data_IF_342475264392
#
_entry.id   IF_342475264392
#
_cell.length_a   1.000
_cell.length_b   1.000
_cell.length_c   1.000
_cell.angle_alpha   90.00
_cell.angle_beta   90.00
_cell.angle_gamma   90.00
#
_symmetry.space_group_name_H-M   'P 1'
#
loop_
_entity.id
_entity.type
_entity.pdbx_description
1 polymer ?
#
# COMPACT_ATOMS: atom_id res chain seq x y z
N UNK A 1 14.64 41.49 0.90
CA UNK A 1 15.64 40.22 1.37
C UNK A 1 15.90 39.50 -0.03
N UNK A 2 16.67 38.51 -0.15
CA UNK A 2 16.90 37.30 -1.45
C UNK A 2 16.45 36.47 -0.46
N UNK A 3 15.20 35.87 -0.83
CA UNK A 3 14.96 34.51 -0.37
C UNK A 3 15.75 33.08 -0.26
N UNK A 4 17.20 32.88 0.65
CA UNK A 4 18.22 31.93 0.28
C UNK A 4 17.12 30.56 -0.41
N UNK A 5 16.91 30.33 -0.98
CA UNK A 5 16.94 28.95 -2.00
C UNK A 5 17.55 27.89 -1.22
N UNK A 6 17.16 26.66 -0.14
CA UNK A 6 18.07 26.27 0.12
C UNK A 6 17.28 24.48 -0.18
N UNK A 7 18.30 23.61 -0.49
CA UNK A 7 18.26 22.53 -1.08
C UNK A 7 17.74 21.66 0.21
N UNK A 8 16.82 20.99 0.20
CA UNK A 8 16.10 19.98 1.59
C UNK A 8 16.72 18.27 0.41
N UNK A 9 17.21 17.36 0.96
CA UNK A 9 17.14 16.12 0.99
C UNK A 9 15.84 15.69 0.56
N UNK A 10 15.51 14.85 -0.63
CA UNK A 10 14.67 14.54 -0.80
C UNK A 10 13.81 13.79 -0.02
N UNK A 11 14.52 12.71 0.69
CA UNK A 11 14.18 12.00 1.69
C UNK A 11 13.86 12.00 2.88
N UNK A 12 13.98 13.48 3.56
CA UNK A 12 13.73 14.31 4.29
C UNK A 12 12.10 14.40 3.95
N UNK A 13 12.05 15.01 2.85
CA UNK A 13 10.68 14.79 2.09
C UNK A 13 9.75 13.94 2.28
N UNK A 14 10.30 12.66 1.52
CA UNK A 14 9.87 11.29 1.35
C UNK A 14 9.24 11.60 2.54
N UNK A 15 9.83 11.58 3.70
CA UNK A 15 9.56 11.07 5.42
C UNK A 15 8.26 11.77 6.09
N UNK A 16 8.42 13.64 5.14
CA UNK A 16 7.75 14.08 5.95
C UNK A 16 6.45 13.73 5.10
N UNK A 17 6.32 13.39 3.99
CA UNK A 17 5.05 12.70 3.23
C UNK A 17 4.45 12.12 3.70
N UNK A 18 5.61 10.68 3.96
CA UNK A 18 4.95 9.58 4.94
C UNK A 18 3.79 9.75 6.44
N UNK A 19 4.53 10.58 6.96
CA UNK A 19 3.90 11.13 8.41
C UNK A 19 2.79 11.77 7.93
N UNK A 20 2.89 12.48 7.01
CA UNK A 20 1.58 13.24 6.47
C UNK A 20 0.18 12.31 6.35
N UNK A 21 0.37 11.72 5.61
CA UNK A 21 -0.25 10.63 4.84
C UNK A 21 -0.62 9.72 5.87
N UNK A 22 0.21 9.19 7.12
CA UNK A 22 -0.33 8.20 8.00
C UNK A 22 -1.56 9.07 9.10
N UNK A 23 -0.88 10.59 9.43
CA UNK A 23 -2.26 11.54 9.73
C UNK A 23 -3.34 11.13 8.52
N UNK A 24 -3.18 11.71 7.85
CA UNK A 24 -4.50 12.37 6.66
C UNK A 24 -5.78 11.07 6.48
N UNK A 25 -4.82 9.80 6.32
CA UNK A 25 -5.59 8.04 5.54
C UNK A 25 -5.73 7.51 6.77
N UNK A 26 -7.29 7.57 7.10
CA UNK A 26 -7.22 5.85 8.03
C UNK A 26 -6.09 4.58 7.65
N UNK A 27 -6.30 4.27 6.28
CA UNK A 27 -5.69 3.04 6.25
C UNK A 27 -4.36 3.98 5.48
N UNK A 28 -3.48 4.49 6.29
CA UNK A 28 -2.51 5.20 4.81
C UNK A 28 -1.59 3.82 4.47
N UNK A 29 -1.52 2.85 5.66
CA UNK A 29 -0.44 1.75 5.23
C UNK A 29 -0.87 0.73 3.48
N UNK A 30 -1.94 1.10 3.15
CA UNK A 30 -2.84 0.80 2.02
C UNK A 30 -2.13 1.97 0.68
N UNK A 31 -1.83 3.35 1.04
CA UNK A 31 -1.33 4.47 0.57
C UNK A 31 0.12 4.74 0.27
N UNK A 32 0.49 4.58 -1.03
CA UNK A 32 1.76 4.84 -1.62
C UNK A 32 1.87 6.58 -1.36
N UNK A 33 2.88 6.85 -1.25
CA UNK A 33 3.61 8.33 -1.35
C UNK A 33 3.16 8.83 -2.76
N UNK A 34 3.61 7.65 -3.60
CA UNK A 34 3.58 8.09 -5.31
C UNK A 34 1.98 8.93 -5.84
N UNK A 35 2.37 10.18 -6.19
CA UNK A 35 0.99 11.19 -7.18
C UNK A 35 0.57 11.30 -6.37
N UNK A 36 1.04 11.97 -4.89
CA UNK A 36 0.36 12.94 -3.75
C UNK A 36 1.23 14.29 -4.00
N UNK A 37 0.38 15.24 -4.25
CA UNK A 37 1.21 16.55 -4.04
C UNK A 37 2.11 17.40 -2.81
N UNK A 38 3.67 17.45 -2.74
CA UNK A 38 4.19 17.65 -1.96
C UNK A 38 4.47 19.14 -1.73
N UNK A 39 3.67 19.58 -0.24
CA UNK A 39 3.63 21.04 -0.19
C UNK A 39 4.99 21.38 0.64
N UNK A 40 4.65 22.91 0.12
CA UNK A 40 6.13 23.72 0.35
C UNK A 40 7.47 23.60 -0.75
N UNK A 41 7.52 23.04 -1.76
CA UNK A 41 8.52 22.48 -2.82
C UNK A 41 8.60 23.82 -3.78
N UNK A 42 9.40 24.66 -4.05
CA UNK A 42 9.39 25.31 -5.15
C UNK A 42 10.47 25.08 -6.48
N UNK A 43 10.55 23.80 -6.28
CA UNK A 43 11.83 23.09 -7.47
C UNK A 43 12.49 21.97 -7.67
N UNK A 44 12.94 21.51 -8.49
CA UNK A 44 14.27 20.18 -8.48
C UNK A 44 15.13 20.80 -8.49
N UNK A 45 16.09 20.59 -8.25
CA UNK A 45 16.94 20.86 -8.44
C UNK A 45 17.86 20.33 -9.50
N UNK A 46 17.59 18.98 -10.02
CA UNK A 46 17.98 18.19 -11.03
C UNK A 46 17.27 17.84 -11.85
N UNK A 47 16.07 18.73 -12.35
CA UNK A 47 14.79 18.03 -13.33
C UNK A 47 15.55 17.06 -14.48
N UNK A 48 14.06 16.55 -14.39
CA UNK A 48 14.43 15.12 -15.35
C UNK A 48 13.20 15.27 -16.25
N UNK A 49 13.86 14.70 -17.46
CA UNK A 49 12.46 14.15 -18.20
C UNK A 49 11.18 13.13 -17.82
N UNK A 50 10.17 13.50 -17.99
CA UNK A 50 8.67 12.72 -17.68
C UNK A 50 7.73 12.78 -18.24
N UNK A 51 6.74 12.19 -19.07
CA UNK A 51 5.62 11.98 -19.53
C UNK A 51 4.91 11.15 -19.02
N UNK A 52 3.33 11.62 -19.11
CA UNK A 52 2.58 10.35 -18.44
C UNK A 52 2.29 9.51 -19.21
N UNK A 53 2.62 9.72 -20.82
CA UNK A 53 1.72 8.71 -21.69
C UNK A 53 3.33 7.88 -22.24
N UNK A 54 4.47 8.10 -22.09
CA UNK A 54 5.23 8.01 -22.82
C UNK A 54 6.20 7.05 -21.67
N UNK A 55 6.60 6.22 -20.98
CA UNK A 55 7.52 5.49 -20.20
C UNK A 55 9.09 5.97 -20.62
N UNK A 56 9.26 6.23 -21.57
CA UNK A 56 10.78 6.04 -22.62
C UNK A 56 11.50 7.68 -22.04
N UNK A 57 11.27 8.06 -20.45
CA UNK A 57 11.89 9.34 -20.11
C UNK A 57 12.64 8.84 -18.99
N UNK A 58 13.81 10.13 -18.63
CA UNK A 58 14.64 9.53 -17.58
C UNK A 58 13.73 9.26 -16.22
N UNK A 59 12.81 9.95 -15.98
CA UNK A 59 12.26 9.54 -14.64
C UNK A 59 11.52 8.18 -15.06
N UNK A 60 11.34 7.42 -15.95
CA UNK A 60 10.29 6.12 -16.37
C UNK A 60 11.62 5.25 -16.31
N UNK A 61 12.97 5.23 -16.63
CA UNK A 61 13.71 4.47 -16.61
C UNK A 61 14.26 4.59 -15.11
N UNK A 62 14.92 5.24 -14.28
CA UNK A 62 14.65 5.24 -12.65
C UNK A 62 13.53 4.35 -12.29
N UNK A 63 12.69 4.67 -12.25
CA UNK A 63 11.54 3.98 -11.81
C UNK A 63 11.52 2.54 -12.19
N UNK A 64 11.78 2.26 -13.73
CA UNK A 64 12.03 0.36 -14.13
C UNK A 64 12.81 0.19 -13.72
N UNK A 65 14.07 0.61 -12.82
CA UNK A 65 14.65 0.67 -11.77
C UNK A 65 14.44 0.52 -10.50
N UNK A 66 13.27 0.52 -9.88
CA UNK A 66 12.87 0.65 -8.46
C UNK A 66 13.36 1.68 -7.69
N UNK A 67 13.57 2.81 -8.90
CA UNK A 67 14.19 4.03 -7.89
C UNK A 67 13.16 5.42 -8.02
N UNK A 68 12.20 5.58 -7.12
CA UNK A 68 11.39 6.84 -6.93
C UNK A 68 11.81 8.46 -7.10
N UNK A 69 11.08 8.78 -8.18
CA UNK A 69 11.70 10.12 -8.80
C UNK A 69 11.32 11.42 -8.38
N UNK A 70 11.12 12.29 -8.47
CA UNK A 70 9.57 13.45 -8.68
C UNK A 70 10.00 14.02 -9.71
N UNK A 71 8.45 14.59 -10.22
CA UNK A 71 8.04 15.01 -11.02
C UNK A 71 7.35 16.77 -11.04
N UNK A 72 7.04 17.29 -12.02
CA UNK A 72 6.46 18.53 -11.87
C UNK A 72 5.39 18.36 -12.92
N UNK A 73 3.67 17.52 -12.09
CA UNK A 73 2.63 17.36 -12.64
C UNK A 73 1.40 17.69 -11.94
N UNK A 74 0.72 19.22 -12.13
CA UNK A 74 -0.08 19.66 -11.31
C UNK A 74 0.66 19.39 -9.73
N UNK A 75 1.37 20.37 -9.73
CA UNK A 75 2.24 20.71 -8.45
C UNK A 75 3.13 19.51 -8.65
N UNK A 76 4.31 19.53 -7.28
CA UNK A 76 5.74 18.25 -7.04
C UNK A 76 4.90 17.24 -6.86
N UNK A 77 5.51 16.08 -6.97
CA UNK A 77 4.89 14.57 -6.52
C UNK A 77 5.87 13.68 -7.03
N UNK A 78 6.13 12.60 -5.81
CA UNK A 78 6.60 11.36 -5.69
C UNK A 78 5.92 10.76 -7.34
N UNK A 79 7.01 9.76 -7.63
CA UNK A 79 6.39 9.34 -8.94
C UNK A 79 7.27 7.73 -8.58
N UNK A 80 6.50 6.92 -8.45
CA UNK A 80 7.41 5.94 -8.08
C UNK A 80 6.92 5.25 -6.85
N UNK A 81 6.39 3.98 -6.62
CA UNK A 81 5.73 2.96 -5.26
C UNK A 81 6.63 1.75 -5.16
N UNK A 82 7.55 1.29 -5.94
CA UNK A 82 8.57 0.04 -5.91
C UNK A 82 9.17 0.27 -4.84
N UNK A 83 9.76 -0.96 -4.41
CA UNK A 83 10.57 -0.98 -3.11
C UNK A 83 12.01 -1.70 -3.44
N UNK A 84 13.19 -2.08 -3.46
CA UNK A 84 14.53 -2.10 -4.19
C UNK A 84 13.99 -3.71 -3.79
N UNK A 85 12.94 -3.97 -2.89
CA UNK A 85 12.38 -5.98 -2.48
C UNK A 85 13.46 -6.96 -3.79
N UNK A 86 14.09 -7.63 -3.50
CA UNK A 86 14.42 -9.10 -3.91
C UNK A 86 13.41 -9.99 -4.35
N UNK A 87 11.91 -9.81 -2.78
CA UNK A 87 11.12 -10.73 -3.55
C UNK A 87 9.94 -9.83 -4.14
N UNK A 88 9.01 -10.59 -5.00
CA UNK A 88 8.41 -9.73 -5.82
C UNK A 88 6.66 -9.62 -4.83
N UNK A 89 6.23 -9.96 -3.97
CA UNK A 89 5.29 -9.81 -3.04
C UNK A 89 5.29 -8.95 -2.61
N UNK A 90 7.44 -8.06 -1.90
CA UNK A 90 7.16 -7.03 -1.43
C UNK A 90 7.67 -5.82 -3.00
N UNK A 91 7.17 -6.38 -3.68
CA UNK A 91 7.63 -5.20 -5.11
C UNK A 91 7.23 -3.64 -4.55
N UNK A 92 6.00 -3.97 -4.07
CA UNK A 92 5.09 -2.20 -3.77
C UNK A 92 5.29 -1.47 -2.04
N UNK A 93 5.17 -0.43 -2.02
CA UNK A 93 5.84 0.14 -0.77
C UNK A 93 4.99 -0.33 0.05
N UNK A 94 3.55 -0.08 -0.21
CA UNK A 94 2.24 -0.70 0.38
C UNK A 94 2.05 -1.74 0.89
N UNK A 95 2.84 -3.01 0.18
CA UNK A 95 2.50 -4.33 0.55
C UNK A 95 3.84 -4.71 1.68
N UNK A 96 4.70 -3.55 1.93
CA UNK A 96 5.35 -3.55 2.77
C UNK A 96 5.03 -3.23 4.13
N UNK A 97 4.34 -1.63 3.89
CA UNK A 97 3.53 -1.47 5.10
C UNK A 97 2.49 -1.96 5.45
N UNK A 98 1.39 -2.65 4.66
CA UNK A 98 0.41 -3.50 5.32
C UNK A 98 1.15 -5.09 5.75
N UNK A 99 2.44 -5.31 5.80
CA UNK A 99 2.73 -6.28 6.38
C UNK A 99 3.31 -5.83 8.03
N UNK A 100 3.59 -4.75 8.13
CA UNK A 100 4.54 -4.08 9.01
C UNK A 100 3.29 -3.66 10.11
N UNK A 101 2.50 -3.33 9.28
CA UNK A 101 1.04 -2.75 10.06
C UNK A 101 0.24 -3.96 10.32
N UNK A 102 0.18 -4.89 10.17
CA UNK A 102 -0.02 -5.94 10.36
C UNK A 102 0.57 -6.96 11.65
N UNK A 103 1.79 -7.25 11.75
CA UNK A 103 2.45 -7.30 12.46
C UNK A 103 2.30 -7.25 14.16
N UNK A 104 2.45 -5.41 13.64
CA UNK A 104 2.26 -4.45 14.68
C UNK A 104 1.16 -4.46 15.62
N UNK A 105 -0.22 -4.65 14.90
CA UNK A 105 -1.47 -4.72 15.45
C UNK A 105 -1.32 -6.12 16.25
N UNK A 106 -1.23 -7.46 15.29
CA UNK A 106 -1.53 -8.47 16.06
C UNK A 106 -0.44 -8.49 17.40
N UNK A 107 0.92 -8.39 17.33
CA UNK A 107 1.55 -8.45 18.75
C UNK A 107 1.22 -7.44 19.43
N UNK A 108 1.21 -6.56 19.50
CA UNK A 108 0.00 -5.40 19.98
C UNK A 108 -1.35 -5.94 20.81
N UNK A 109 -1.93 -6.84 20.29
CA UNK A 109 -3.23 -7.12 20.04
C UNK A 109 -3.08 -8.38 21.12
N UNK A 110 -1.70 -9.19 20.85
CA UNK A 110 -1.46 -10.48 21.59
C UNK A 110 -0.90 -9.92 22.80
N UNK A 111 -0.41 -8.88 23.16
CA UNK A 111 0.54 -8.56 24.71
C UNK A 111 -0.07 -8.64 25.85
N UNK A 112 -1.88 -8.96 26.01
CA UNK A 112 -2.86 -9.17 26.92
C UNK A 112 -2.62 -10.96 27.48
N UNK A 113 -2.27 -11.26 26.11
CA UNK A 113 -2.25 -13.15 26.37
C UNK A 113 -0.38 -13.71 26.95
N UNK A 114 0.27 -12.66 26.92
CA UNK A 114 1.43 -12.93 27.01
C UNK A 114 1.69 -13.69 29.06
N UNK A 115 2.59 -14.38 28.96
CA UNK A 115 2.36 -14.69 30.70
C UNK A 115 1.26 -15.69 30.96
N UNK A 116 -0.35 -15.30 30.21
CA UNK A 116 -1.08 -16.61 30.76
C UNK A 116 -0.65 -18.25 30.96
N UNK A 117 -1.10 -18.89 31.82
CA UNK A 117 -1.49 -19.67 31.72
C UNK A 117 -2.18 -20.44 30.08
N UNK A 118 -1.14 -21.44 29.13
CA UNK A 118 -1.49 -21.97 28.14
C UNK A 118 -2.17 -23.09 28.06
N UNK A 119 -3.58 -22.21 28.11
CA UNK A 119 -4.37 -23.57 28.05
C UNK A 119 -5.50 -23.52 26.25
N UNK A 120 -5.89 -24.88 26.01
CA UNK A 120 -6.43 -25.12 24.54
C UNK A 120 -7.51 -23.59 24.71
N UNK A 121 -8.38 -23.35 25.48
CA UNK A 121 -9.07 -22.35 25.66
C UNK A 121 -8.11 -20.57 25.34
N UNK A 122 -7.24 -20.53 25.73
CA UNK A 122 -5.94 -19.68 25.61
C UNK A 122 -5.80 -19.58 23.88
N UNK A 123 -5.92 -20.61 23.55
CA UNK A 123 -5.10 -20.76 22.34
C UNK A 123 -5.85 -20.25 21.43
N UNK A 124 -7.46 -20.72 21.56
CA UNK A 124 -8.82 -20.37 20.74
C UNK A 124 -9.06 -18.90 20.62
N UNK A 125 -8.83 -18.38 22.11
CA UNK A 125 -9.27 -17.10 22.52
C UNK A 125 -8.51 -16.04 21.34
N UNK A 126 -6.93 -16.51 21.22
CA UNK A 126 -5.89 -15.79 20.61
C UNK A 126 -6.79 -15.88 19.33
N UNK A 127 -6.91 -17.04 18.78
CA UNK A 127 -7.54 -17.33 16.94
C UNK A 127 -8.26 -16.35 16.78
N UNK A 128 -8.97 -16.69 17.80
CA UNK A 128 -10.83 -15.96 17.49
C UNK A 128 -10.24 -14.84 17.67
N UNK A 129 -9.20 -13.22 18.58
CA UNK A 129 -9.13 -12.40 18.67
C UNK A 129 -8.91 -11.49 17.46
N UNK A 130 -7.42 -12.55 16.65
CA UNK A 130 -6.87 -12.34 15.42
C UNK A 130 -7.75 -12.08 14.30
N UNK A 131 -8.80 -13.23 14.27
CA UNK A 131 -9.34 -13.34 13.63
C UNK A 131 -10.19 -12.53 13.22
N UNK A 132 -10.98 -11.73 14.58
CA UNK A 132 -12.00 -10.72 14.45
C UNK A 132 -11.50 -9.56 13.84
N UNK A 133 -10.17 -9.13 14.69
CA UNK A 133 -9.71 -8.15 14.24
C UNK A 133 -9.28 -7.72 12.17
N UNK A 134 -9.23 -9.08 11.59
CA UNK A 134 -8.58 -9.16 10.61
C UNK A 134 -9.70 -9.35 9.90
N UNK A 135 -10.84 -9.80 9.72
CA UNK A 135 -12.52 -9.52 9.17
C UNK A 135 -12.89 -8.26 9.26
N UNK A 136 -12.77 -7.67 10.29
CA UNK A 136 -12.74 -6.37 10.87
C UNK A 136 -12.18 -5.39 9.79
N UNK A 137 -10.92 -5.90 9.49
CA UNK A 137 -10.05 -4.94 8.11
C UNK A 137 -10.52 -5.46 7.17
N UNK A 138 -10.51 -6.37 6.36
CA UNK A 138 -11.21 -7.01 5.56
C UNK A 138 -12.28 -6.28 5.06
N UNK A 139 -13.65 -6.36 6.26
CA UNK A 139 -14.68 -5.45 5.78
C UNK A 139 -14.78 -4.09 5.57
N UNK A 140 -13.63 -3.28 5.91
CA UNK A 140 -13.72 -2.24 5.87
C UNK A 140 -13.09 -1.70 4.32
N UNK A 141 -12.09 -2.64 3.78
CA UNK A 141 -11.73 -2.83 2.57
C UNK A 141 -10.17 -2.53 2.39
N UNK A 142 -9.16 -2.65 3.60
CA UNK A 142 -8.39 -2.09 3.89
C UNK A 142 -7.36 -3.56 3.63
N UNK A 143 -7.87 -4.76 3.87
CA UNK A 143 -7.70 -6.09 2.94
C UNK A 143 -8.15 -6.40 2.14
N UNK A 144 -8.03 -7.41 1.33
CA UNK A 144 -8.80 -8.11 0.19
C UNK A 144 -9.23 -9.62 0.82
N UNK A 145 -8.43 -10.27 1.77
CA UNK A 145 -8.85 -11.17 2.92
C UNK A 145 -7.62 -11.53 3.65
N UNK A 146 -7.86 -12.05 4.53
CA UNK A 146 -6.78 -12.94 5.34
C UNK A 146 -7.67 -13.88 6.88
N UNK A 147 -6.59 -14.90 7.14
CA UNK A 147 -7.32 -16.05 8.18
C UNK A 147 -6.05 -16.40 8.89
N UNK A 148 -6.67 -16.14 10.12
CA UNK A 148 -5.26 -17.32 11.26
C UNK A 148 -5.65 -18.42 11.26
N UNK A 149 -5.08 -19.48 11.86
CA UNK A 149 -5.27 -20.93 12.42
C UNK A 149 -4.25 -21.27 12.72
N UNK A 150 -4.86 -22.72 13.85
CA UNK A 150 -3.82 -23.71 14.30
C UNK A 150 -2.65 -24.17 13.44
N UNK A 151 -1.37 -24.61 13.76
CA UNK A 151 -0.69 -25.22 12.78
C UNK A 151 -0.46 -26.29 14.13
N UNK A 152 -0.94 -27.42 13.26
CA UNK A 152 -0.36 -29.13 14.23
C UNK A 152 1.13 -29.12 13.87
N UNK A 153 1.27 -28.76 12.66
CA UNK A 153 3.11 -29.08 12.21
C UNK A 153 4.26 -28.36 12.99
N UNK A 154 3.69 -27.31 13.43
CA UNK A 154 4.42 -26.39 14.44
C UNK A 154 4.26 -25.98 15.56
N UNK A 155 3.67 -26.72 16.34
CA UNK A 155 3.15 -27.00 17.61
C UNK A 155 3.55 -28.40 18.44
N UNK A 156 4.22 -29.09 18.34
CA UNK A 156 4.70 -30.51 18.80
C UNK A 156 4.63 -30.50 20.05
N UNK A 157 4.52 -31.59 20.63
CA UNK A 157 4.79 -31.59 22.57
C UNK A 157 5.48 -30.96 23.08
N UNK A 158 7.18 -31.10 22.26
CA UNK A 158 8.07 -30.54 23.44
C UNK A 158 8.18 -29.13 23.14
N UNK A 159 7.79 -28.32 22.01
CA UNK A 159 7.76 -26.71 21.69
C UNK A 159 6.80 -26.24 22.79
N UNK A 160 5.11 -27.10 23.15
CA UNK A 160 4.47 -26.45 23.97
C UNK A 160 4.71 -26.79 25.49
N UNK A 161 5.19 -27.95 25.79
CA UNK A 161 5.85 -27.95 26.95
C UNK A 161 6.75 -26.86 27.30
N UNK A 162 7.03 -26.27 26.38
CA UNK A 162 8.13 -25.05 26.98
C UNK A 162 7.48 -23.38 26.49
N UNK A 163 6.16 -23.47 26.64
CA UNK A 163 5.59 -22.33 26.49
C UNK A 163 5.50 -21.80 25.08
N UNK A 164 5.24 -22.20 24.44
CA UNK A 164 5.68 -21.82 22.99
C UNK A 164 4.29 -22.09 22.13
N UNK A 165 4.21 -21.34 21.52
CA UNK A 165 2.66 -21.70 20.76
C UNK A 165 2.93 -20.39 19.39
N UNK A 166 2.93 -20.90 17.93
CA UNK A 166 2.67 -20.94 17.04
C UNK A 166 1.77 -20.73 16.37
N UNK A 167 0.94 -19.34 16.24
CA UNK A 167 -0.19 -19.29 14.87
C UNK A 167 0.31 -18.82 13.46
N UNK A 168 -0.11 -19.72 12.61
CA UNK A 168 -0.26 -19.18 11.43
C UNK A 168 -0.93 -18.21 10.61
N UNK A 169 -0.84 -17.56 9.85
CA UNK A 169 -1.83 -16.18 9.65
C UNK A 169 -1.37 -16.35 7.86
N UNK A 170 -2.44 -15.57 7.27
CA UNK A 170 -2.43 -15.58 5.57
C UNK A 170 -2.75 -14.32 5.36
N UNK A 171 -2.67 -13.50 4.36
CA UNK A 171 -3.16 -11.90 3.97
C UNK A 171 -2.57 -11.56 2.75
N UNK A 172 -4.15 -10.79 2.21
CA UNK A 172 -3.76 -10.24 0.83
C UNK A 172 -4.15 -8.90 0.77
N UNK A 173 -3.29 -8.43 1.02
CA UNK A 173 -2.91 -6.52 0.64
C UNK A 173 -3.88 -6.03 -0.13
N UNK A 174 -4.14 -5.06 -0.46
CA UNK A 174 -5.19 -3.65 -1.26
C UNK A 174 -3.84 -3.65 -2.38
N UNK A 175 -4.19 -3.87 -3.12
CA UNK A 175 -3.03 -4.14 -4.66
C UNK A 175 -3.32 -2.33 -5.09
N UNK A 176 -1.86 -2.13 -5.06
CA UNK A 176 -1.75 -0.79 -5.97
C UNK A 176 -2.02 -0.76 -7.52
N UNK A 177 -2.95 0.27 -7.85
CA UNK A 177 -2.87 0.69 -9.27
C UNK A 177 -1.61 1.44 -10.28
N UNK A 178 -0.53 0.46 -10.24
CA UNK A 178 0.19 1.34 -10.53
C UNK A 178 0.35 1.44 -12.12
N UNK A 179 -0.12 0.63 -13.01
CA UNK A 179 -0.87 0.85 -14.48
C UNK A 179 -2.34 0.63 -15.07
N UNK A 180 -2.51 1.73 -15.23
CA UNK A 180 -3.95 1.84 -15.71
C UNK A 180 -4.20 1.26 -17.36
N UNK A 181 -4.17 0.47 -17.51
CA UNK A 181 -4.54 0.23 -19.34
C UNK A 181 -5.68 0.44 -19.61
N UNK A 182 -5.80 1.29 -20.96
CA UNK A 182 -7.07 1.46 -21.81
C UNK A 182 -7.13 1.19 -22.84
N UNK A 183 -8.19 0.31 -23.27
CA UNK A 183 -8.93 -0.58 -24.47
C UNK A 183 -9.29 0.46 -25.35
N UNK A 184 -9.13 1.61 -26.12
CA UNK A 184 -9.72 2.40 -27.26
C UNK A 184 -10.70 1.78 -28.35
N UNK A 185 -11.52 1.89 -28.27
CA UNK A 185 -12.12 1.18 -29.65
C UNK A 185 -13.16 2.35 -30.47
N UNK A 186 -13.52 2.52 -31.59
CA UNK A 186 -14.18 3.13 -32.49
C UNK A 186 -15.05 1.93 -32.75
N UNK A 187 -16.26 2.26 -32.43
CA UNK A 187 -17.95 1.77 -32.92
C UNK A 187 -18.83 2.62 -33.33
N UNK A 188 -19.33 1.94 -34.19
CA UNK A 188 -20.93 2.39 -35.07
C UNK A 188 -22.07 2.04 -34.09
N UNK A 189 -21.57 1.40 -33.12
CA UNK A 189 -23.15 0.47 -32.28
C UNK A 189 -24.19 1.27 -31.93
N UNK A 190 -23.75 3.21 -32.17
CA UNK A 190 -24.50 4.05 -31.24
C UNK A 190 -24.51 4.67 -32.52
N UNK A 191 -24.80 4.32 -33.70
CA UNK A 191 -25.21 4.62 -35.12
C UNK A 191 -26.87 4.27 -35.53
N UNK A 192 -26.80 3.16 -34.84
CA UNK A 192 -28.32 1.94 -35.41
C UNK A 192 -30.01 3.15 -35.26
N UNK A 193 -29.54 3.94 -33.87
CA UNK A 193 -30.85 4.55 -33.59
C UNK A 193 -30.89 6.52 -33.67
N UNK A 194 -29.73 6.77 -34.77
CA UNK A 194 -29.69 8.00 -34.89
C UNK A 194 -30.55 9.05 -35.19
N UNK A 195 -31.61 8.62 -35.46
CA UNK A 195 -33.28 8.71 -36.26
C UNK A 195 -33.93 9.53 -34.63
N UNK A 196 -33.29 8.32 -33.92
CA UNK A 196 -34.08 8.36 -32.73
C UNK A 196 -33.48 9.08 -31.68
N UNK A 197 -31.98 9.27 -31.76
CA UNK A 197 -31.58 10.58 -31.18
C UNK A 197 -31.62 11.80 -31.44
N UNK A 198 -31.92 12.32 -32.63
CA UNK A 198 -32.61 13.45 -33.09
C UNK A 198 -33.68 14.23 -32.64
N UNK A 199 -35.38 12.53 -32.33
CA UNK A 199 -35.58 12.85 -31.86
C UNK A 199 -35.76 13.74 -30.20
N UNK A 200 -35.22 12.82 -29.49
CA UNK A 200 -35.19 13.04 -28.15
C UNK A 200 -34.16 14.61 -27.61
N UNK A 201 -33.64 14.96 -28.90
CA UNK A 201 -33.10 16.36 -28.59
C UNK A 201 -34.02 17.48 -28.74
N UNK A 202 -35.43 17.73 -28.70
CA UNK A 202 -36.75 18.24 -29.42
C UNK A 202 -37.62 18.17 -28.11
#
# INVERSE_FOLDING_TARGET
MATTIQAIPIIATALAMRVMIDESYPASFTKSISNIPVPGVNGIMQPRTWDLEDPNTEVGYLNANEVTSVIQHEGFRFWGNRTCSTDPRFAFETATLTAQWLLDTIINGCFPFIDQPMTVALAGDIIDSINAKLRATVSKGWLIGAAVWYNEELNNPQDLSQGQLWVDYDYTPVPTLENLGLNQRITDRYLIDFGKLIAQTA
#
